data_IF_627403791842
#
_entry.id   IF_627403791842
#
_cell.length_a   1.000
_cell.length_b   1.000
_cell.length_c   1.000
_cell.angle_alpha   90.00
_cell.angle_beta   90.00
_cell.angle_gamma   90.00
#
_symmetry.space_group_name_H-M   'P 1'
#
loop_
_entity.id
_entity.type
_entity.pdbx_description
1 polymer ?
#
# COMPACT_ATOMS: atom_id res chain seq x y z
N UNK A 1 -20.81 -11.52 3.92
CA UNK A 1 -21.52 -10.21 3.40
C UNK A 1 -21.35 -10.11 1.99
N UNK A 2 -22.61 -9.99 1.03
CA UNK A 2 -22.00 -9.90 -0.54
C UNK A 2 -22.45 -8.11 -0.73
N UNK A 3 -21.47 -7.47 -1.25
CA UNK A 3 -21.85 -6.32 -1.66
C UNK A 3 -22.02 -6.29 -3.74
N UNK A 4 -23.99 -5.69 -3.53
CA UNK A 4 -23.81 -6.10 -5.15
C UNK A 4 -22.92 -4.86 -5.73
N UNK A 5 -22.99 -5.21 -6.87
CA UNK A 5 -22.19 -4.33 -8.65
C UNK A 5 -22.73 -3.17 -8.54
N UNK A 6 -24.66 -3.21 -8.10
CA UNK A 6 -25.28 -2.17 -8.28
C UNK A 6 -25.34 -1.06 -6.99
N UNK A 7 -24.56 -0.03 -6.88
CA UNK A 7 -23.98 0.80 -5.27
C UNK A 7 -25.77 1.40 -4.78
N UNK A 8 -27.01 1.45 -5.66
CA UNK A 8 -28.13 1.39 -5.32
C UNK A 8 -29.11 0.62 -4.52
N UNK A 9 -28.26 -1.08 -4.45
CA UNK A 9 -28.55 -2.09 -3.56
C UNK A 9 -27.70 -2.12 -2.19
N UNK A 10 -28.35 -2.80 -1.13
CA UNK A 10 -28.01 -2.68 -0.26
C UNK A 10 -27.17 -4.12 0.12
N UNK A 11 -25.82 -4.05 0.81
CA UNK A 11 -25.45 -5.20 1.34
C UNK A 11 -26.16 -6.40 1.73
N UNK A 12 -26.06 -7.42 1.21
CA UNK A 12 -26.73 -9.12 1.67
C UNK A 12 -25.78 -9.57 2.99
N UNK A 13 -26.58 -10.65 3.68
CA UNK A 13 -25.94 -10.95 4.36
C UNK A 13 -26.08 -12.71 3.74
N UNK A 14 -25.13 -13.23 4.00
CA UNK A 14 -24.63 -14.65 3.71
C UNK A 14 -24.75 -15.58 4.72
N UNK A 15 -25.18 -16.66 5.46
CA UNK A 15 -25.28 -18.21 6.44
C UNK A 15 -23.73 -18.60 5.72
N UNK A 16 -22.91 -19.16 6.47
CA UNK A 16 -21.42 -19.51 6.36
C UNK A 16 -21.88 -20.87 5.76
N UNK A 17 -23.23 -21.50 5.22
CA UNK A 17 -23.18 -22.88 5.03
C UNK A 17 -23.49 -22.03 3.58
N UNK A 18 -24.19 -21.39 2.95
CA UNK A 18 -24.83 -20.67 1.62
C UNK A 18 -23.51 -20.31 0.68
N UNK A 19 -22.66 -20.43 1.40
CA UNK A 19 -21.52 -19.93 0.25
C UNK A 19 -21.00 -20.65 -0.50
N UNK A 20 -21.13 -21.97 -0.91
CA UNK A 20 -20.87 -22.98 -1.63
C UNK A 20 -19.13 -22.65 -1.34
N UNK A 21 -18.45 -22.60 -2.41
CA UNK A 21 -17.80 -23.00 -2.81
C UNK A 21 -17.09 -21.28 -3.21
N UNK A 22 -17.48 -20.00 -2.68
CA UNK A 22 -17.17 -18.95 -2.73
C UNK A 22 -16.58 -18.51 -1.73
N UNK A 23 -15.08 -17.52 -1.73
CA UNK A 23 -14.04 -17.02 -0.82
C UNK A 23 -14.45 -15.80 -0.88
N UNK A 24 -13.77 -15.33 -0.04
CA UNK A 24 -13.45 -13.68 0.09
C UNK A 24 -12.89 -12.89 -1.14
N UNK A 25 -13.51 -11.88 -1.16
CA UNK A 25 -13.48 -11.39 -2.37
C UNK A 25 -13.36 -11.78 -4.10
N UNK A 26 -13.91 -12.87 -4.11
CA UNK A 26 -14.56 -13.09 -5.19
C UNK A 26 -16.11 -12.77 -5.76
N UNK A 27 -16.17 -12.38 -7.16
CA UNK A 27 -17.28 -11.88 -7.79
C UNK A 27 -18.29 -13.49 -7.75
N UNK A 28 -19.35 -13.11 -6.86
CA UNK A 28 -20.04 -14.21 -7.36
C UNK A 28 -21.87 -14.31 -8.14
N UNK A 29 -22.26 -14.86 -8.46
CA UNK A 29 -24.01 -14.84 -8.58
C UNK A 29 -24.49 -15.49 -7.41
N UNK A 30 -25.58 -14.59 -6.89
CA UNK A 30 -26.13 -14.69 -5.62
C UNK A 30 -27.79 -14.75 -5.94
N UNK A 31 -28.57 -15.48 -5.31
CA UNK A 31 -30.10 -15.62 -5.23
C UNK A 31 -30.37 -14.58 -3.91
N UNK A 32 -30.96 -13.53 -3.91
CA UNK A 32 -31.86 -13.14 -2.21
C UNK A 32 -32.71 -14.59 -2.10
N UNK A 33 -32.71 -14.60 -0.68
CA UNK A 33 -33.55 -16.10 -0.16
C UNK A 33 -34.38 -15.32 1.30
N UNK A 34 -35.55 -15.82 1.78
CA UNK A 34 -36.29 -15.59 3.05
C UNK A 34 -35.19 -16.10 4.04
N UNK A 35 -34.82 -15.16 4.77
CA UNK A 35 -34.06 -15.57 6.10
C UNK A 35 -34.62 -16.44 7.05
N UNK A 36 -34.39 -17.56 7.12
CA UNK A 36 -34.96 -18.43 8.71
C UNK A 36 -34.59 -17.92 10.16
N UNK A 37 -35.64 -18.18 10.49
CA UNK A 37 -35.49 -18.30 12.22
C UNK A 37 -34.53 -18.14 12.99
N UNK A 38 -33.68 -19.09 12.26
CA UNK A 38 -32.16 -19.41 13.10
C UNK A 38 -31.15 -18.18 12.83
N UNK A 39 -31.10 -17.22 11.91
CA UNK A 39 -30.27 -16.77 11.50
C UNK A 39 -29.84 -15.23 12.88
N UNK A 40 -30.58 -15.54 13.96
CA UNK A 40 -30.37 -14.35 14.69
C UNK A 40 -28.79 -14.44 15.12
N UNK A 41 -28.53 -15.49 15.31
CA UNK A 41 -27.16 -15.49 16.51
C UNK A 41 -25.80 -14.59 15.62
N UNK A 42 -25.38 -14.24 14.65
CA UNK A 42 -24.72 -13.51 14.13
C UNK A 42 -24.56 -12.46 13.76
N UNK A 43 -25.30 -11.20 14.51
CA UNK A 43 -24.92 -9.83 14.17
C UNK A 43 -25.53 -9.00 12.91
N UNK A 44 -26.33 -9.88 12.48
CA UNK A 44 -27.37 -8.98 11.33
C UNK A 44 -28.23 -8.22 11.54
N UNK A 45 -28.58 -7.14 11.43
CA UNK A 45 -29.66 -6.61 11.50
C UNK A 45 -31.20 -6.90 11.49
N UNK A 46 -32.66 -7.15 11.91
CA UNK A 46 -33.76 -7.94 11.16
C UNK A 46 -34.12 -8.32 10.23
N UNK A 47 -33.81 -6.38 9.67
CA UNK A 47 -34.17 -5.94 7.91
C UNK A 47 -33.34 -6.54 6.76
N UNK A 48 -31.83 -6.84 7.41
CA UNK A 48 -31.08 -7.34 6.52
C UNK A 48 -31.54 -8.63 5.54
N UNK A 49 -31.25 -8.45 4.15
CA UNK A 49 -31.72 -9.57 3.32
C UNK A 49 -30.48 -10.47 3.43
N UNK A 50 -31.17 -11.54 3.29
CA UNK A 50 -30.18 -13.14 3.07
C UNK A 50 -30.21 -13.13 1.60
N UNK A 51 -28.99 -13.78 1.57
CA UNK A 51 -28.32 -14.72 0.13
C UNK A 51 -28.07 -15.98 0.20
N UNK A 52 -27.76 -16.43 -0.93
CA UNK A 52 -26.93 -17.83 -1.30
C UNK A 52 -26.20 -17.87 -2.44
N UNK A 53 -25.28 -18.59 -2.31
CA UNK A 53 -23.81 -18.16 -3.65
C UNK A 53 -24.89 -19.16 -4.92
N UNK A 54 -25.54 -19.02 -5.95
CA UNK A 54 -25.47 -20.19 -6.77
C UNK A 54 -24.32 -20.61 -7.54
N UNK A 55 -23.36 -19.45 -7.94
CA UNK A 55 -21.87 -19.69 -8.66
C UNK A 55 -20.78 -18.78 -8.55
N UNK A 56 -19.62 -18.89 -8.17
CA UNK A 56 -18.62 -18.47 -8.80
C UNK A 56 -18.35 -17.63 -9.96
N UNK A 57 -18.66 -15.81 -10.39
CA UNK A 57 -18.38 -15.55 -11.50
C UNK A 57 -16.74 -15.38 -11.91
N UNK A 58 -16.23 -14.59 -10.85
CA UNK A 58 -14.77 -14.86 -11.33
C UNK A 58 -14.04 -14.84 -9.82
N UNK A 59 -12.85 -15.76 -9.61
CA UNK A 59 -12.38 -16.11 -9.05
C UNK A 59 -11.17 -15.18 -8.26
N UNK A 60 -11.07 -14.33 -7.28
CA UNK A 60 -9.93 -13.61 -6.85
C UNK A 60 -8.55 -14.57 -6.08
N UNK A 61 -9.17 -15.04 -5.53
CA UNK A 61 -7.91 -15.86 -5.07
C UNK A 61 -7.62 -16.92 -5.85
N UNK A 62 -6.11 -16.55 -6.26
CA UNK A 62 -5.82 -18.09 -7.03
C UNK A 62 -4.98 -19.05 -6.20
N UNK A 63 -4.08 -18.47 -4.78
CA UNK A 63 -3.22 -19.54 -3.94
C UNK A 63 -3.93 -19.74 -2.83
N UNK A 64 -3.95 -20.58 -2.20
CA UNK A 64 -3.82 -20.75 -0.84
C UNK A 64 -2.50 -21.62 -0.20
N UNK A 65 -2.42 -21.31 1.30
CA UNK A 65 -1.43 -21.50 2.21
C UNK A 65 -1.37 -21.95 3.33
N UNK A 66 -1.24 -23.14 3.76
CA UNK A 66 -1.43 -23.96 4.94
C UNK A 66 -0.68 -25.27 4.88
N UNK A 67 -1.22 -25.89 6.00
CA UNK A 67 -0.66 -27.10 6.74
C UNK A 67 -0.83 -28.27 5.54
N UNK A 68 -0.13 -29.19 5.03
CA UNK A 68 -0.66 -30.62 3.94
C UNK A 68 -1.03 -31.67 5.22
N UNK A 69 -2.12 -32.05 5.19
CA UNK A 69 -2.63 -33.28 5.82
C UNK A 69 -3.17 -34.42 4.90
N UNK A 70 -3.36 -35.53 5.24
CA UNK A 70 -3.82 -36.11 4.80
C UNK A 70 -5.03 -37.35 5.50
N UNK A 71 -6.29 -37.68 4.84
CA UNK A 71 -6.25 -39.11 5.20
C UNK A 71 -6.00 -40.01 4.58
N UNK A 72 -6.68 -41.54 4.37
CA UNK A 72 -6.34 -42.36 3.47
C UNK A 72 -5.99 -42.46 2.37
N UNK A 73 -7.03 -41.94 1.78
CA UNK A 73 -7.72 -41.85 0.72
C UNK A 73 -7.38 -40.05 0.00
N UNK A 74 -6.71 -39.02 0.61
CA UNK A 74 -6.70 -38.04 -0.47
C UNK A 74 -5.64 -37.17 0.73
N UNK A 75 -5.03 -35.76 0.21
CA UNK A 75 -4.47 -35.11 0.93
C UNK A 75 -5.00 -33.91 0.86
N UNK A 76 -4.63 -32.73 2.25
CA UNK A 76 -5.88 -31.83 1.70
C UNK A 76 -4.78 -30.39 2.41
N UNK A 77 -5.06 -29.11 2.35
CA UNK A 77 -4.22 -28.46 3.05
C UNK A 77 -5.37 -27.77 4.29
N UNK A 78 -4.95 -27.44 5.16
CA UNK A 78 -5.34 -26.86 5.98
C UNK A 78 -4.90 -24.99 6.31
N UNK A 79 -5.88 -24.35 5.48
CA UNK A 79 -5.83 -22.90 4.94
C UNK A 79 -4.86 -22.25 6.34
N UNK A 80 -4.10 -21.73 7.08
CA UNK A 80 -3.06 -20.31 7.04
C UNK A 80 -3.96 -19.24 7.73
N UNK A 81 -4.56 -18.99 6.25
CA UNK A 81 -5.72 -18.06 6.65
C UNK A 81 -6.93 -18.47 6.88
N UNK A 82 -7.42 -17.66 8.57
CA UNK A 82 -8.62 -17.96 9.32
C UNK A 82 -10.10 -17.36 8.36
N UNK A 83 -10.26 -17.18 7.32
CA UNK A 83 -10.99 -16.95 6.49
C UNK A 83 -11.24 -17.70 5.78
N UNK A 84 -10.25 -18.37 5.62
CA UNK A 84 -10.77 -19.52 4.68
C UNK A 84 -11.40 -21.36 6.10
N UNK A 85 -12.55 -21.10 5.62
CA UNK A 85 -13.08 -21.91 6.97
C UNK A 85 -13.07 -23.33 6.85
N UNK A 86 -13.02 -23.79 5.78
CA UNK A 86 -12.47 -24.92 5.05
C UNK A 86 -11.23 -25.82 4.77
N UNK A 87 -10.93 -27.06 5.18
CA UNK A 87 -9.98 -27.71 4.55
C UNK A 87 -9.96 -27.64 2.66
N UNK A 88 -8.95 -27.76 2.13
CA UNK A 88 -8.88 -27.56 0.64
C UNK A 88 -8.44 -29.32 0.07
N UNK A 89 -8.93 -29.52 -0.46
CA UNK A 89 -8.48 -31.12 -0.77
C UNK A 89 -7.51 -31.11 -2.36
N UNK A 90 -6.28 -31.53 -2.12
CA UNK A 90 -5.90 -31.61 -3.67
C UNK A 90 -6.17 -32.19 -4.25
N UNK A 91 -5.89 -32.14 -5.66
CA UNK A 91 -5.83 -32.97 -6.76
C UNK A 91 -4.91 -33.67 -6.92
N UNK A 92 -3.99 -33.70 -6.38
CA UNK A 92 -2.48 -34.19 -6.56
C UNK A 92 -2.42 -36.07 -6.11
N UNK A 93 -1.92 -36.73 -6.71
CA UNK A 93 -1.66 -37.82 -5.89
C UNK A 93 -1.17 -38.12 -4.54
N UNK A 94 -1.72 -39.05 -3.57
CA UNK A 94 -1.18 -38.89 -2.25
C UNK A 94 -0.11 -39.24 -2.19
N UNK A 95 0.44 -40.16 -3.13
CA UNK A 95 1.96 -40.63 -3.24
C UNK A 95 2.99 -39.73 -3.58
N UNK A 96 2.35 -38.49 -3.88
CA UNK A 96 3.30 -37.32 -4.32
C UNK A 96 3.69 -36.45 -3.33
N UNK A 97 2.40 -36.63 -2.56
CA UNK A 97 2.31 -35.85 -1.33
C UNK A 97 2.76 -36.19 -0.11
N UNK A 98 3.46 -37.14 -0.16
CA UNK A 98 3.92 -38.40 1.41
C UNK A 98 4.82 -37.30 1.98
N UNK A 99 5.84 -36.82 1.31
CA UNK A 99 7.32 -36.50 1.28
C UNK A 99 7.07 -34.78 2.11
N UNK A 100 5.78 -34.43 2.10
CA UNK A 100 5.54 -33.30 2.34
C UNK A 100 4.76 -32.68 3.46
N UNK A 101 4.04 -34.18 3.90
CA UNK A 101 2.92 -34.12 5.03
C UNK A 101 3.43 -33.10 6.47
N UNK A 102 2.73 -32.69 6.95
CA UNK A 102 3.06 -31.76 8.09
C UNK A 102 3.85 -30.50 7.76
N UNK A 103 4.09 -30.31 6.47
CA UNK A 103 4.45 -28.82 6.15
C UNK A 103 3.86 -28.01 5.68
N UNK A 104 4.51 -26.41 5.87
CA UNK A 104 3.14 -25.35 4.86
C UNK A 104 3.82 -25.44 3.46
N UNK A 105 2.67 -25.76 2.97
CA UNK A 105 2.84 -25.50 1.04
C UNK A 105 1.91 -24.75 0.77
N UNK A 106 2.29 -24.66 -0.28
CA UNK A 106 0.78 -23.22 -1.44
C UNK A 106 0.79 -24.43 -2.17
N UNK A 107 -0.55 -24.15 -2.32
CA UNK A 107 -1.40 -24.69 -3.66
C UNK A 107 -2.37 -23.67 -4.18
N UNK A 108 -1.84 -24.03 -5.71
CA UNK A 108 -3.06 -23.13 -6.98
C UNK A 108 -4.17 -23.76 -6.75
N UNK A 109 -5.63 -23.06 -6.62
CA UNK A 109 -6.54 -23.47 -6.74
C UNK A 109 -6.89 -23.40 -8.21
N UNK A 110 -8.03 -24.99 -8.08
CA UNK A 110 -8.11 -25.63 -9.56
C UNK A 110 -9.27 -25.06 -9.87
N UNK A 111 -9.64 -24.12 -11.16
CA UNK A 111 -11.09 -23.75 -11.49
C UNK A 111 -11.68 -24.82 -12.26
N UNK A 112 -12.37 -26.35 -11.28
CA UNK A 112 -13.05 -27.03 -11.65
C UNK A 112 -14.82 -26.09 -11.62
N UNK A 113 -15.36 -25.84 -12.67
CA UNK A 113 -16.73 -25.14 -12.76
C UNK A 113 -17.28 -25.04 -11.55
N UNK A 114 -17.21 -24.47 -10.60
CA UNK A 114 -18.39 -24.11 -9.41
C UNK A 114 -19.58 -24.32 -9.60
N UNK A 115 -19.53 -25.61 -9.81
CA UNK A 115 -21.25 -26.92 -10.22
C UNK A 115 -21.58 -26.77 -8.34
N UNK A 116 -22.89 -26.71 -7.97
CA UNK A 116 -23.80 -26.45 -6.56
C UNK A 116 -23.23 -27.40 -5.92
N UNK A 117 -22.81 -27.47 -4.57
CA UNK A 117 -22.22 -28.30 -3.13
C UNK A 117 -20.85 -29.10 -3.66
N UNK A 118 -19.80 -28.61 -4.77
CA UNK A 118 -18.54 -29.14 -4.63
C UNK A 118 -17.86 -28.51 -4.13
N UNK A 119 -16.68 -29.55 -2.81
CA UNK A 119 -15.61 -28.08 -2.52
C UNK A 119 -14.41 -27.92 -3.25
N UNK A 120 -14.14 -26.69 -3.07
CA UNK A 120 -12.46 -26.24 -3.90
C UNK A 120 -11.63 -27.38 -3.57
N UNK A 121 -11.13 -27.05 -4.85
CA UNK A 121 -9.65 -27.85 -4.94
C UNK A 121 -8.59 -27.45 -4.97
N UNK A 122 -7.11 -27.63 -5.26
CA UNK A 122 -5.95 -27.29 -5.45
C UNK A 122 -4.97 -28.20 -5.92
N UNK A 123 -3.91 -27.74 -6.52
CA UNK A 123 -2.70 -28.20 -7.11
C UNK A 123 -1.93 -28.04 -6.54
N UNK A 124 -1.26 -29.02 -5.59
CA UNK A 124 -0.17 -28.84 -4.97
C UNK A 124 1.35 -28.12 -5.80
N UNK A 125 1.35 -27.04 -5.32
CA UNK A 125 2.52 -26.22 -6.14
C UNK A 125 4.17 -26.21 -5.42
N UNK A 126 4.36 -25.33 -4.34
CA UNK A 126 5.73 -25.65 -3.86
C UNK A 126 5.38 -25.91 -2.22
N UNK A 127 6.45 -26.15 -1.62
CA UNK A 127 6.36 -26.93 -0.55
C UNK A 127 7.54 -25.51 0.23
N UNK A 128 7.08 -25.08 1.56
CA UNK A 128 7.55 -24.40 2.08
C UNK A 128 8.76 -24.58 3.72
N UNK A 129 8.43 -26.16 3.71
CA UNK A 129 9.05 -26.41 4.93
C UNK A 129 8.35 -26.51 6.04
N UNK A 130 9.20 -26.40 6.96
CA UNK A 130 8.77 -25.95 8.68
C UNK A 130 7.45 -25.14 8.70
N UNK A 131 6.06 -25.22 8.90
CA UNK A 131 5.03 -24.48 9.38
C UNK A 131 5.48 -23.66 11.12
N UNK A 132 6.76 -23.65 11.51
CA UNK A 132 6.88 -22.76 12.83
C UNK A 132 8.00 -21.92 12.18
N UNK A 133 8.44 -22.25 11.02
CA UNK A 133 9.57 -21.87 10.83
C UNK A 133 9.63 -20.26 10.35
N UNK A 134 10.26 -19.43 10.93
CA UNK A 134 9.80 -17.64 10.53
C UNK A 134 10.14 -17.32 9.41
N UNK A 135 11.48 -17.85 9.08
CA UNK A 135 11.45 -17.24 7.69
C UNK A 135 10.49 -17.71 6.45
N UNK A 136 9.47 -18.90 7.11
CA UNK A 136 8.25 -19.26 5.82
C UNK A 136 7.22 -17.78 6.10
N UNK A 137 7.53 -17.06 7.54
CA UNK A 137 6.18 -15.99 7.46
C UNK A 137 5.69 -15.21 6.26
N UNK A 138 6.60 -14.74 5.83
CA UNK A 138 6.86 -14.05 4.93
C UNK A 138 6.18 -14.15 3.29
N UNK A 139 7.48 -14.95 2.70
CA UNK A 139 6.79 -15.53 1.37
C UNK A 139 5.25 -16.22 1.74
N UNK A 140 4.90 -16.68 2.85
CA UNK A 140 3.44 -16.97 2.70
C UNK A 140 2.14 -16.55 3.35
N UNK A 141 2.90 -14.91 3.83
CA UNK A 141 1.94 -13.82 3.67
C UNK A 141 1.92 -13.39 1.88
N UNK A 142 2.52 -13.39 1.48
CA UNK A 142 2.93 -12.62 -0.10
C UNK A 142 1.97 -13.40 -0.66
N UNK A 143 2.24 -15.07 -0.95
CA UNK A 143 1.43 -15.96 -1.53
C UNK A 143 -0.36 -15.80 -1.02
N UNK A 144 -0.53 -15.56 0.33
CA UNK A 144 -1.93 -15.67 0.86
C UNK A 144 -2.75 -14.61 0.41
N UNK A 145 -2.07 -13.12 0.13
CA UNK A 145 -2.63 -11.92 -0.50
C UNK A 145 -2.27 -12.20 -1.67
N UNK A 146 -1.66 -12.62 -2.12
CA UNK A 146 -1.63 -12.42 -3.80
C UNK A 146 -0.66 -10.96 -4.00
N UNK A 147 0.34 -10.55 -3.34
CA UNK A 147 1.70 -10.03 -3.37
C UNK A 147 2.65 -10.47 -4.50
N UNK A 148 3.24 -10.10 -5.34
CA UNK A 148 4.19 -10.29 -5.73
C UNK A 148 5.57 -9.22 -5.66
N UNK A 149 6.48 -9.41 -5.29
CA UNK A 149 7.58 -8.53 -5.47
C UNK A 149 8.05 -8.18 -6.38
N UNK A 150 7.96 -9.28 -7.47
CA UNK A 150 8.58 -9.26 -9.07
C UNK A 150 7.24 -7.82 -10.02
N UNK A 151 7.43 -7.26 -10.61
CA UNK A 151 6.68 -7.34 -12.12
C UNK A 151 7.02 -7.21 -13.17
N UNK A 152 5.91 -7.46 -13.93
CA UNK A 152 5.52 -8.45 -15.31
C UNK A 152 6.83 -7.61 -16.38
N UNK A 153 7.39 -8.44 -17.16
CA UNK A 153 8.61 -8.03 -17.85
C UNK A 153 8.16 -6.42 -18.55
N UNK A 154 6.96 -6.65 -19.17
CA UNK A 154 6.68 -5.37 -20.41
C UNK A 154 6.59 -4.32 -19.01
N UNK A 155 6.38 -4.65 -18.05
CA UNK A 155 6.35 -3.04 -16.79
C UNK A 155 7.84 -2.87 -16.31
N UNK A 156 8.62 -3.89 -16.04
CA UNK A 156 10.38 -3.83 -16.05
C UNK A 156 10.59 -2.83 -16.97
N UNK A 157 10.46 -3.09 -18.59
CA UNK A 157 11.13 -2.83 -19.34
C UNK A 157 10.94 -1.53 -20.05
N UNK A 158 9.28 -1.18 -19.69
CA UNK A 158 8.28 0.42 -19.54
C UNK A 158 9.46 1.54 -18.53
N UNK A 159 9.70 1.32 -17.47
CA UNK A 159 10.17 1.80 -15.98
C UNK A 159 11.61 1.95 -16.52
N UNK A 160 12.29 1.06 -17.45
CA UNK A 160 13.89 1.32 -17.47
C UNK A 160 13.72 2.32 -18.82
N UNK A 161 12.68 2.86 -19.66
CA UNK A 161 12.83 3.78 -20.64
C UNK A 161 12.54 4.82 -20.19
N UNK A 162 12.17 4.87 -19.10
CA UNK A 162 11.81 6.20 -18.29
C UNK A 162 13.17 6.89 -18.31
N UNK A 163 13.27 8.74 -18.81
CA UNK A 163 14.51 9.20 -18.67
C UNK A 163 14.64 9.43 -17.32
N UNK A 164 15.51 9.90 -16.46
CA UNK A 164 15.43 10.36 -14.94
C UNK A 164 16.02 12.03 -15.42
N UNK A 165 16.62 12.38 -16.78
CA UNK A 165 17.30 13.48 -16.93
C UNK A 165 15.78 14.19 -17.82
N UNK A 166 15.19 15.31 -16.91
CA UNK A 166 14.12 16.45 -17.49
C UNK A 166 14.84 16.81 -19.07
N UNK A 167 14.07 16.46 -19.88
CA UNK A 167 14.44 17.08 -21.58
C UNK A 167 13.84 18.71 -20.99
N UNK A 168 14.97 19.78 -21.93
CA UNK A 168 14.58 21.25 -22.48
C UNK A 168 13.08 21.35 -21.91
N UNK A 169 12.37 20.84 -23.06
CA UNK A 169 10.86 21.97 -23.13
C UNK A 169 10.20 21.56 -21.62
N UNK A 170 10.65 20.73 -21.15
CA UNK A 170 9.83 20.39 -19.64
C UNK A 170 10.65 21.33 -18.58
N UNK A 171 11.60 21.58 -18.90
CA UNK A 171 12.40 22.60 -17.94
C UNK A 171 11.91 23.98 -18.25
N UNK A 172 11.63 24.51 -19.21
CA UNK A 172 11.38 25.42 -19.68
C UNK A 172 9.13 25.85 -19.91
N UNK A 173 8.33 24.45 -19.14
CA UNK A 173 7.21 24.08 -19.22
C UNK A 173 6.57 25.60 -18.06
N UNK A 174 6.27 26.51 -18.58
CA UNK A 174 5.71 27.62 -18.59
C UNK A 174 3.77 27.42 -17.22
N UNK A 175 3.98 26.30 -17.57
CA UNK A 175 2.53 25.16 -16.57
C UNK A 175 2.72 25.17 -15.54
N UNK A 176 4.81 24.98 -15.01
CA UNK A 176 5.27 24.94 -13.70
C UNK A 176 5.87 26.10 -13.27
N UNK A 177 5.91 26.10 -11.75
CA UNK A 177 6.40 27.20 -11.09
C UNK A 177 8.00 26.71 -10.89
N UNK A 178 9.06 27.35 -11.17
CA UNK A 178 10.02 27.66 -11.03
C UNK A 178 10.48 27.81 -9.48
N UNK A 179 10.94 26.81 -8.99
CA UNK A 179 11.01 26.85 -7.57
C UNK A 179 12.54 26.14 -7.16
N UNK A 180 13.77 26.62 -8.29
CA UNK A 180 14.79 25.93 -7.87
C UNK A 180 16.09 26.68 -7.28
N UNK A 181 15.54 27.72 -6.87
CA UNK A 181 16.29 28.86 -6.16
C UNK A 181 16.12 28.76 -4.75
N UNK A 182 14.38 28.33 -4.23
CA UNK A 182 14.06 28.05 -3.20
C UNK A 182 15.30 26.45 -2.33
N UNK A 183 14.98 27.32 -0.30
CA UNK A 183 15.96 26.01 0.11
C UNK A 183 14.98 25.37 0.02
N UNK A 184 14.85 23.99 -0.41
CA UNK A 184 13.79 22.83 -0.29
C UNK A 184 14.69 21.43 0.37
N UNK A 185 14.51 20.85 1.05
CA UNK A 185 15.02 19.60 1.55
C UNK A 185 13.97 18.47 1.59
N UNK A 186 14.47 17.22 1.67
CA UNK A 186 13.99 16.20 2.40
C UNK A 186 14.48 15.30 3.68
N UNK A 187 13.40 15.17 4.32
CA UNK A 187 13.63 14.52 5.78
C UNK A 187 13.57 13.37 6.15
N UNK A 188 13.88 12.31 6.42
CA UNK A 188 13.67 10.76 6.05
C UNK A 188 14.47 9.70 6.71
N UNK A 189 14.13 8.68 6.70
CA UNK A 189 14.93 7.61 7.46
C UNK A 189 15.93 7.43 6.66
N UNK A 190 17.04 7.36 7.99
CA UNK A 190 18.73 7.14 7.37
C UNK A 190 18.85 5.97 6.33
N UNK A 191 17.92 4.92 5.91
CA UNK A 191 17.85 3.63 5.12
C UNK A 191 17.14 4.15 3.84
N UNK A 192 16.53 5.43 3.87
CA UNK A 192 15.47 5.63 2.90
C UNK A 192 15.94 6.26 1.33
N UNK A 193 16.06 5.96 -0.01
CA UNK A 193 16.24 6.19 -0.99
C UNK A 193 15.48 6.57 -1.78
N UNK A 194 13.99 6.56 -1.71
CA UNK A 194 12.94 6.81 -2.63
C UNK A 194 12.07 8.23 -1.69
N UNK A 195 12.54 9.49 -2.25
CA UNK A 195 12.45 10.67 -1.33
C UNK A 195 10.96 11.25 -2.29
N UNK A 196 10.04 10.98 -1.84
CA UNK A 196 8.87 11.18 -2.27
C UNK A 196 8.41 12.55 -1.79
N UNK A 197 9.08 13.20 -0.64
CA UNK A 197 8.39 14.49 -0.57
C UNK A 197 9.63 15.49 0.26
N UNK A 198 9.20 16.90 -0.26
CA UNK A 198 9.83 17.92 0.48
C UNK A 198 9.52 19.17 0.98
N UNK A 199 10.56 19.62 2.10
CA UNK A 199 9.52 20.75 2.66
C UNK A 199 10.72 22.15 2.15
N UNK A 200 9.84 23.09 2.27
CA UNK A 200 10.27 24.62 2.29
C UNK A 200 9.75 25.39 2.98
N UNK A 201 10.30 26.35 3.89
CA UNK A 201 9.46 27.21 5.02
C UNK A 201 10.00 28.62 4.76
N UNK A 202 9.28 29.70 4.80
CA UNK A 202 9.54 30.82 4.43
C UNK A 202 9.22 31.85 5.68
N UNK A 203 9.74 32.77 6.32
CA UNK A 203 9.04 33.34 7.23
C UNK A 203 8.77 34.75 6.80
N UNK A 204 7.33 34.65 6.96
CA UNK A 204 6.54 36.38 6.73
C UNK A 204 6.77 37.17 7.97
N UNK A 205 6.29 38.60 7.53
CA UNK A 205 5.60 39.52 8.49
C UNK A 205 5.09 39.25 9.37
N UNK A 206 5.00 39.84 10.40
CA UNK A 206 3.74 39.63 11.99
C UNK A 206 3.78 38.16 12.20
N UNK A 207 4.93 37.32 11.91
CA UNK A 207 5.21 35.97 12.85
C UNK A 207 4.37 34.78 12.12
N UNK A 208 3.84 35.71 10.84
CA UNK A 208 3.65 34.24 9.77
C UNK A 208 4.57 33.67 8.92
N UNK A 209 4.25 32.26 8.52
CA UNK A 209 4.90 32.03 7.67
C UNK A 209 4.67 30.96 6.51
N UNK A 210 5.53 30.65 5.61
CA UNK A 210 5.05 29.94 4.04
C UNK A 210 5.53 28.29 4.36
N UNK A 211 4.51 27.49 4.47
CA UNK A 211 5.15 26.17 4.25
C UNK A 211 4.94 25.85 2.98
N UNK A 212 6.04 25.43 1.95
CA UNK A 212 5.77 24.57 0.87
C UNK A 212 5.77 22.92 1.01
N UNK A 213 5.31 22.37 0.92
CA UNK A 213 5.34 20.98 0.39
C UNK A 213 5.48 20.44 -0.62
N UNK A 214 6.20 19.68 -1.28
CA UNK A 214 6.45 19.43 -2.38
C UNK A 214 6.81 17.92 -2.99
N UNK A 215 5.81 17.32 -3.59
CA UNK A 215 5.45 16.20 -3.82
C UNK A 215 6.08 15.37 -4.99
N UNK A 216 6.79 14.16 -4.89
CA UNK A 216 7.39 14.18 -6.53
C UNK A 216 6.26 13.71 -7.39
N UNK A 217 6.27 14.75 -8.50
CA UNK A 217 4.89 14.36 -9.63
C UNK A 217 5.26 12.81 -10.51
N UNK A 218 5.11 11.69 -9.80
CA UNK A 218 4.93 10.39 -10.47
C UNK A 218 3.83 10.43 -11.73
N UNK A 219 2.86 11.04 -11.80
CA UNK A 219 2.16 10.93 -12.64
C UNK A 219 2.69 11.73 -14.41
N UNK A 220 3.36 12.71 -14.23
CA UNK A 220 4.29 13.18 -14.96
C UNK A 220 5.42 12.10 -15.95
N UNK A 221 5.71 11.00 -15.37
CA UNK A 221 6.23 9.96 -15.97
C UNK A 221 5.77 8.84 -15.97
N UNK A 222 4.26 8.70 -15.76
CA UNK A 222 3.07 7.56 -16.02
C UNK A 222 2.27 7.87 -17.27
N UNK A 223 2.22 7.10 -17.64
CA UNK A 223 1.30 7.92 -19.14
C UNK A 223 0.15 6.98 -18.23
N UNK A 224 -1.68 7.52 -18.45
CA UNK A 224 -2.84 6.86 -17.92
C UNK A 224 -2.76 5.66 -18.71
N UNK A 225 -3.48 4.44 -18.75
CA UNK A 225 -3.28 3.03 -19.64
C UNK A 225 -2.21 2.80 -19.58
N UNK A 226 -1.06 3.06 -19.44
CA UNK A 226 0.31 2.57 -19.79
C UNK A 226 0.45 1.21 -18.74
N UNK A 227 1.19 0.12 -19.63
CA UNK A 227 1.67 -0.90 -18.66
C UNK A 227 1.98 -0.83 -16.87
N UNK A 228 2.61 0.35 -16.83
CA UNK A 228 3.10 0.99 -15.59
C UNK A 228 2.05 0.92 -14.39
N UNK A 229 0.69 2.46 -15.49
CA UNK A 229 -0.03 2.67 -14.64
C UNK A 229 -1.73 1.70 -13.92
N UNK A 230 -1.56 0.43 -15.52
CA UNK A 230 -2.07 -0.65 -15.17
C UNK A 230 -1.66 -1.70 -14.23
N UNK A 231 -0.11 -1.47 -14.03
CA UNK A 231 0.04 -2.71 -13.17
C UNK A 231 0.17 -2.06 -11.17
N UNK A 232 0.28 -0.32 -11.33
CA UNK A 232 0.05 0.23 -10.18
C UNK A 232 -1.49 0.56 -10.14
N UNK A 233 -2.22 0.65 -10.65
CA UNK A 233 -3.83 0.32 -10.51
C UNK A 233 -3.98 -1.19 -9.72
N UNK A 234 -3.31 -2.56 -10.05
CA UNK A 234 -3.82 -3.64 -9.53
C UNK A 234 -3.22 -3.41 -8.26
N UNK A 235 -2.05 -3.16 -8.30
CA UNK A 235 -1.59 -3.03 -6.66
C UNK A 235 -1.65 -2.61 -5.69
N UNK A 236 -2.42 -1.15 -6.05
CA UNK A 236 -3.01 -0.42 -5.08
C UNK A 236 -2.10 0.57 -4.41
N UNK A 237 -0.79 0.48 -3.43
CA UNK A 237 -0.45 0.34 -2.62
C UNK A 237 1.02 -0.19 -2.92
N UNK A 238 2.32 0.10 -1.97
CA UNK A 238 3.21 -0.41 -2.07
C UNK A 238 3.06 -0.98 -0.49
N UNK A 239 3.32 -2.27 0.20
CA UNK A 239 3.03 -2.97 1.20
C UNK A 239 4.66 -2.92 1.83
N UNK A 240 4.78 -2.47 3.00
CA UNK A 240 5.98 -2.13 3.67
C UNK A 240 5.57 -3.80 5.02
N UNK A 241 6.90 -4.48 4.79
CA UNK A 241 7.07 -5.58 5.39
C UNK A 241 8.15 -5.65 6.53
N UNK A 242 8.17 -6.50 7.47
CA UNK A 242 9.23 -5.89 8.08
C UNK A 242 10.95 -6.37 7.90
N UNK A 243 10.87 -7.19 6.47
CA UNK A 243 12.59 -6.98 6.23
C UNK A 243 12.35 -6.37 4.64
N UNK A 244 11.60 -6.37 4.46
CA UNK A 244 11.23 -5.55 2.77
C UNK A 244 9.95 -5.14 2.39
N UNK A 245 9.94 -4.05 0.96
CA UNK A 245 8.86 -3.63 0.46
C UNK A 245 8.52 -4.38 -0.83
N UNK A 246 7.17 -4.71 -0.98
CA UNK A 246 6.26 -4.79 -2.30
C UNK A 246 6.01 -3.55 -2.49
N UNK A 247 6.68 -2.92 -3.94
CA UNK A 247 6.27 -1.64 -4.24
C UNK A 247 5.69 -1.50 -5.12
N UNK A 248 4.54 -0.47 -4.58
CA UNK A 248 3.34 0.04 -6.33
C UNK A 248 4.53 -0.01 -7.26
N UNK A 249 5.30 0.85 -7.62
CA UNK A 249 6.06 0.48 -8.55
C UNK A 249 7.18 0.34 -8.77
N UNK A 250 7.46 0.39 -10.15
CA UNK A 250 9.37 -0.51 -10.17
C UNK A 250 10.33 0.68 -9.53
N UNK A 251 11.14 0.31 -9.25
CA UNK A 251 12.17 0.97 -8.40
C UNK A 251 12.84 1.50 -9.20
N UNK A 252 13.39 1.45 -10.60
CA UNK A 252 14.07 2.19 -11.49
C UNK A 252 12.94 3.29 -12.05
N UNK A 253 11.67 3.46 -11.94
CA UNK A 253 10.92 4.90 -12.03
C UNK A 253 10.97 5.15 -10.15
N UNK A 254 10.68 5.11 -8.99
CA UNK A 254 10.76 5.57 -7.82
C UNK A 254 12.03 6.01 -7.36
N UNK A 255 12.93 5.16 -7.60
CA UNK A 255 14.53 5.59 -6.88
C UNK A 255 15.11 6.33 -8.05
N UNK A 256 15.23 6.20 -8.94
CA UNK A 256 16.63 6.88 -9.92
C UNK A 256 15.47 7.89 -10.80
N UNK A 257 14.18 8.15 -11.14
CA UNK A 257 13.62 8.99 -11.98
C UNK A 257 13.09 9.81 -10.51
N UNK A 258 11.76 9.48 -9.36
CA UNK A 258 10.88 10.18 -9.40
C UNK A 258 11.43 10.45 -7.62
N UNK A 259 12.16 9.98 -7.09
CA UNK A 259 13.20 10.14 -5.67
C UNK A 259 13.82 11.74 -6.12
N UNK A 260 13.36 13.07 -4.81
CA UNK A 260 13.82 13.76 -5.10
C UNK A 260 15.63 14.25 -4.53
N UNK A 261 16.18 13.68 -5.51
CA UNK A 261 17.66 13.84 -4.63
C UNK A 261 17.95 15.03 -4.67
N UNK A 262 18.99 15.05 -4.56
CA UNK A 262 19.59 16.55 -3.56
C UNK A 262 20.31 16.77 -4.72
N UNK A 263 20.78 18.31 -5.50
CA UNK A 263 21.32 18.68 -6.49
C UNK A 263 20.90 19.11 -8.08
N UNK A 264 19.73 17.82 -7.55
CA UNK A 264 19.09 17.82 -9.32
C UNK A 264 17.56 18.16 -9.61
N UNK A 265 17.47 18.62 -11.11
CA UNK A 265 15.90 19.30 -11.17
C UNK A 265 14.92 17.94 -11.18
N UNK A 266 13.74 18.24 -10.35
CA UNK A 266 12.96 17.46 -10.46
C UNK A 266 11.45 18.17 -10.29
N UNK A 267 10.67 17.28 -10.95
CA UNK A 267 9.12 17.48 -11.14
C UNK A 267 8.34 16.98 -10.09
N UNK A 268 7.49 18.29 -9.59
CA UNK A 268 6.58 17.91 -8.23
C UNK A 268 5.44 18.95 -8.12
N UNK A 269 4.73 18.38 -7.49
CA UNK A 269 3.63 18.47 -7.02
C UNK A 269 3.69 19.48 -5.87
N UNK A 270 3.45 21.05 -5.99
CA UNK A 270 3.68 21.89 -4.38
C UNK A 270 2.29 22.43 -4.06
N UNK A 271 2.08 22.09 -2.96
CA UNK A 271 1.09 22.72 -1.81
C UNK A 271 2.02 24.24 -1.12
N UNK A 272 1.32 25.20 -1.55
CA UNK A 272 2.05 26.22 -0.57
C UNK A 272 1.03 26.84 0.56
N UNK A 273 1.22 26.86 1.95
CA UNK A 273 0.39 27.09 2.82
C UNK A 273 0.77 28.51 3.61
N UNK A 274 0.07 28.74 3.65
CA UNK A 274 0.26 30.16 4.34
C UNK A 274 -0.20 30.06 6.32
N UNK A 275 0.26 30.28 7.05
CA UNK A 275 0.23 29.82 8.38
C UNK A 275 -0.07 30.94 9.24
N UNK A 276 -0.86 31.42 10.23
CA UNK A 276 -1.27 32.82 10.52
C UNK A 276 0.16 32.11 12.02
N UNK A 277 0.37 33.13 13.23
CA UNK A 277 0.98 33.40 14.07
C UNK A 277 0.99 32.60 15.19
N UNK A 278 -0.03 31.83 15.05
CA UNK A 278 -0.56 30.87 15.82
C UNK A 278 -0.48 29.47 15.76
N UNK A 279 -0.34 29.46 14.19
CA UNK A 279 -0.12 28.06 13.54
C UNK A 279 -1.65 27.53 12.73
N UNK A 280 -2.44 28.60 12.40
CA UNK A 280 -4.09 28.39 11.70
C UNK A 280 -3.45 28.78 10.63
N UNK A 281 -4.13 27.92 9.66
CA UNK A 281 -4.02 28.11 7.76
C UNK A 281 -4.76 29.40 7.60
N UNK A 282 -3.97 30.63 7.24
CA UNK A 282 -4.77 31.69 6.20
C UNK A 282 -5.21 31.57 5.09
N UNK A 283 -4.20 30.76 4.31
CA UNK A 283 -4.83 30.35 2.68
C UNK A 283 -3.39 29.21 2.35
N UNK A 284 -3.70 28.41 1.17
CA UNK A 284 -3.17 27.47 0.67
C UNK A 284 -3.55 27.84 -1.11
N UNK A 285 -2.27 27.45 -1.66
CA UNK A 285 -2.25 27.55 -3.18
C UNK A 285 -1.68 26.24 -3.87
N UNK A 286 -1.99 25.42 -4.74
CA UNK A 286 -1.85 23.96 -5.24
C UNK A 286 -1.26 24.26 -6.73
N UNK A 287 0.18 23.70 -7.05
CA UNK A 287 0.16 24.11 -8.19
C UNK A 287 1.56 22.89 -8.98
N UNK A 288 1.92 22.85 -10.36
CA UNK A 288 2.93 21.75 -10.80
C UNK A 288 4.06 22.91 -10.29
N UNK A 289 4.93 22.31 -9.95
CA UNK A 289 6.73 23.01 -9.90
C UNK A 289 7.75 22.69 -10.40
N UNK A 290 9.05 22.97 -10.69
CA UNK A 290 10.15 22.48 -10.89
C UNK A 290 11.32 22.81 -9.72
N UNK A 291 11.22 21.99 -9.00
CA UNK A 291 12.34 21.85 -7.46
C UNK A 291 13.73 21.34 -8.11
N UNK A 292 14.58 22.20 -6.70
CA UNK A 292 15.75 20.69 -6.61
C UNK A 292 16.23 21.31 -5.10
N UNK A 293 16.25 20.07 -4.45
CA UNK A 293 16.69 19.75 -3.38
C UNK A 293 18.33 20.23 -2.76
N UNK A 294 18.37 21.02 -1.67
CA UNK A 294 19.65 21.43 -2.06
C UNK A 294 19.89 20.31 -0.28
N UNK A 295 19.10 19.74 0.08
CA UNK A 295 19.87 18.98 1.23
C UNK A 295 18.69 17.74 1.39
N UNK A 296 19.43 16.65 1.87
CA UNK A 296 18.97 15.42 2.10
C UNK A 296 19.36 15.31 3.34
N UNK A 297 18.12 14.89 4.65
CA UNK A 297 18.73 14.93 5.90
C UNK A 297 18.09 13.93 6.82
N UNK A 298 18.48 12.98 7.63
CA UNK A 298 17.98 11.95 8.10
C UNK A 298 17.34 13.00 9.34
N UNK A 299 16.22 11.94 9.78
CA UNK A 299 15.59 11.77 11.33
C UNK A 299 16.13 11.96 11.98
N UNK A 300 17.76 11.64 12.29
CA UNK A 300 18.33 11.43 13.53
C UNK A 300 18.86 12.83 13.47
N UNK A 301 19.91 13.46 12.32
CA UNK A 301 20.53 14.30 11.97
C UNK A 301 19.38 15.46 12.48
N UNK A 302 18.66 15.66 12.20
CA UNK A 302 17.54 16.88 12.72
C UNK A 302 17.05 16.94 14.22
N UNK A 303 17.29 15.54 14.42
CA UNK A 303 17.50 15.33 16.43
C UNK A 303 17.99 15.73 16.77
N UNK A 304 19.17 15.37 16.51
CA UNK A 304 20.71 15.49 16.57
C UNK A 304 21.05 17.45 16.64
N UNK A 305 20.64 18.22 15.71
CA UNK A 305 20.26 19.70 16.17
C UNK A 305 19.28 19.82 16.77
N UNK A 306 18.51 19.47 17.16
CA UNK A 306 17.53 19.66 18.19
C UNK A 306 18.07 19.50 20.01
N UNK A 307 18.83 18.46 19.87
CA UNK A 307 18.79 17.79 21.18
C UNK A 307 20.26 18.73 21.32
N UNK A 308 21.08 18.72 20.47
CA UNK A 308 22.42 19.07 21.09
C UNK A 308 22.98 20.48 19.82
N UNK A 309 22.47 20.99 19.42
CA UNK A 309 22.96 22.04 18.47
C UNK A 309 23.95 21.60 17.46
N UNK A 310 23.83 20.60 16.93
CA UNK A 310 25.10 19.64 15.83
C UNK A 310 23.74 19.36 14.74
N UNK A 311 24.37 20.07 13.67
CA UNK A 311 23.93 19.06 12.50
C UNK A 311 25.29 19.63 11.33
N UNK A 312 25.89 18.73 11.44
CA UNK A 312 27.48 18.87 10.78
C UNK A 312 27.69 19.23 8.98
N UNK A 313 28.23 19.74 8.77
CA UNK A 313 28.46 19.66 7.17
C UNK A 313 27.62 20.88 6.35
N UNK A 314 26.15 21.11 7.22
CA UNK A 314 25.31 21.94 6.66
C UNK A 314 25.21 23.36 7.06
N UNK A 315 24.61 24.11 5.95
CA UNK A 315 24.74 25.67 6.12
C UNK A 315 24.19 26.51 6.82
N UNK A 316 24.28 26.80 7.59
CA UNK A 316 23.38 27.99 8.47
C UNK A 316 21.57 28.40 7.98
N UNK A 317 21.30 28.70 7.01
CA UNK A 317 19.83 29.16 6.57
C UNK A 317 19.14 27.61 6.67
N UNK A 318 20.07 25.97 6.53
CA UNK A 318 19.13 25.26 7.11
C UNK A 318 19.00 24.96 7.98
N UNK A 319 20.12 25.20 9.28
CA UNK A 319 19.92 24.86 10.07
C UNK A 319 18.64 25.78 10.98
N UNK A 320 18.47 27.48 10.54
CA UNK A 320 17.03 28.26 10.54
C UNK A 320 15.99 27.51 10.56
N UNK A 321 16.07 26.98 8.64
CA UNK A 321 14.70 26.27 8.64
C UNK A 321 14.03 25.27 9.05
N UNK A 322 15.20 23.99 9.89
CA UNK A 322 14.62 23.64 10.57
C UNK A 322 14.04 23.55 11.86
N UNK A 323 14.86 25.01 12.23
CA UNK A 323 14.29 25.60 13.90
C UNK A 323 12.85 26.29 13.71
N UNK A 324 12.84 26.84 12.07
CA UNK A 324 11.33 27.61 11.97
C UNK A 324 10.47 26.26 11.74
N UNK A 325 10.54 25.14 10.93
CA UNK A 325 9.72 23.93 10.59
C UNK A 325 9.63 23.69 11.75
N UNK A 326 10.26 23.23 13.09
CA UNK A 326 9.82 22.65 14.53
C UNK A 326 9.05 23.44 14.85
N UNK A 327 9.61 24.68 15.08
CA UNK A 327 8.55 26.06 15.61
C UNK A 327 6.92 25.82 15.36
N UNK A 328 7.10 25.74 14.10
CA UNK A 328 5.01 26.11 13.33
C UNK A 328 4.77 24.49 13.71
N UNK A 329 5.54 23.66 13.67
CA UNK A 329 5.17 21.86 14.16
C UNK A 329 4.32 21.66 15.24
N UNK A 330 5.07 22.18 16.23
CA UNK A 330 5.03 22.56 17.31
C UNK A 330 3.35 22.97 17.36
N UNK A 331 2.97 24.38 16.67
CA UNK A 331 1.94 24.98 17.11
C UNK A 331 0.85 24.10 16.34
N UNK A 332 0.76 23.84 14.94
CA UNK A 332 -0.11 22.41 14.17
C UNK A 332 -0.20 21.52 15.59
N UNK A 333 0.59 21.05 15.86
CA UNK A 333 0.37 20.04 16.63
C UNK A 333 -0.47 20.21 18.00
N UNK A 334 -0.03 21.23 18.69
CA UNK A 334 -0.62 22.04 19.60
C UNK A 334 -2.25 22.92 19.29
N UNK A 335 -2.41 22.84 18.37
CA UNK A 335 -3.93 23.12 17.80
C UNK A 335 -4.80 22.00 17.19
N UNK A 336 -4.42 21.13 16.45
CA UNK A 336 -4.50 19.44 16.48
C UNK A 336 -5.39 18.72 17.91
N UNK A 337 -4.65 19.14 19.09
CA UNK A 337 -4.46 18.50 20.39
C UNK A 337 -6.30 19.58 20.80
N UNK A 338 -6.31 20.75 20.68
CA UNK A 338 -7.26 21.60 21.13
C UNK A 338 -8.52 21.19 20.51
N UNK A 339 -8.42 21.06 19.04
CA UNK A 339 -9.75 20.72 18.05
C UNK A 339 -9.85 19.12 18.74
N UNK A 340 -9.40 17.96 19.34
CA UNK A 340 -9.89 16.73 19.93
C UNK A 340 -8.88 15.72 19.48
N UNK A 341 -7.84 15.91 18.99
CA UNK A 341 -6.92 14.98 18.34
C UNK A 341 -6.25 14.35 19.72
N UNK A 342 -6.43 12.84 18.97
CA UNK A 342 -6.08 11.99 20.65
C UNK A 342 -4.44 11.36 19.69
N UNK A 343 -3.03 11.29 20.50
CA UNK A 343 -1.72 10.80 20.64
C UNK A 343 -1.95 9.79 21.61
N UNK A 344 -1.77 8.34 20.73
CA UNK A 344 -1.42 7.09 21.31
C UNK A 344 -0.01 7.09 21.00
N UNK A 345 1.07 6.89 22.06
CA UNK A 345 2.08 6.55 22.05
C UNK A 345 2.35 5.09 22.07
N UNK A 346 2.17 4.51 21.09
CA UNK A 346 2.47 3.25 20.89
C UNK A 346 4.13 2.74 20.61
N UNK A 347 4.54 1.83 20.28
CA UNK A 347 5.74 1.50 20.71
C UNK A 347 5.85 0.99 18.87
N UNK A 348 6.69 1.89 18.21
CA UNK A 348 6.61 1.56 16.80
C UNK A 348 7.94 0.29 16.57
#
# INVERSE_FOLDING_TARGET
WIIPDDPQQAPMWIDPASTGAAMNGDRILALPVRREASARLFGAQPDTQAARVLRVVERKRQWVVGILQATPYYAYIVPRDSLLRTNIKLTDPLKKLEAHLGNLVVARITEDEPSEGRPVTAAFAEDLGDPDAVENDIPALLLDRGLSEEFPGAVRKAARRVSPRLAPNVLHDRSRRDLRDKLIMTIDPATAHDYDDAVSIEPLSNGRCRLGVHIADVAAFVEPGSDIDREALRRGNSTYLVDRVVRMLPEDLTVRVCSLQPDEDHLAHTVDIVFDAQGGVESADTYRSIIRSRACLSYEQVQDLFDHGRLDGRPEPVRQALHLLRKLARKIRALRFRNGALDYALPE
#
